data_IF_249512946994
#
_entry.id   IF_249512946994
#
_cell.length_a   1.000
_cell.length_b   1.000
_cell.length_c   1.000
_cell.angle_alpha   90.00
_cell.angle_beta   90.00
_cell.angle_gamma   90.00
#
_symmetry.space_group_name_H-M   'P 1'
#
loop_
_entity.id
_entity.type
_entity.pdbx_description
1 polymer ?
#
# COMPACT_ATOMS: atom_id res chain seq x y z
N UNK A 1 7.17 16.88 -2.65
CA UNK A 1 7.20 16.12 -1.73
C UNK A 1 8.80 15.49 -0.99
N UNK A 2 8.62 14.85 -0.03
CA UNK A 2 9.48 13.77 0.83
C UNK A 2 9.54 12.65 0.36
N UNK A 3 8.27 11.99 -1.11
CA UNK A 3 7.95 11.15 -1.45
C UNK A 3 7.40 10.33 -0.31
N UNK A 4 6.57 9.49 -1.01
CA UNK A 4 5.23 8.78 0.36
C UNK A 4 5.33 7.31 -0.48
N UNK A 5 5.16 6.11 0.51
CA UNK A 5 4.94 5.18 0.32
C UNK A 5 3.58 4.24 0.47
N UNK A 6 2.99 3.33 -0.57
CA UNK A 6 1.73 3.38 -0.28
C UNK A 6 1.32 1.51 -0.11
N UNK A 7 0.52 1.12 -0.28
CA UNK A 7 0.51 -0.31 -0.10
C UNK A 7 -0.40 -0.77 -1.06
N UNK A 8 -0.82 -2.36 -1.45
CA UNK A 8 -1.42 -2.49 -2.92
C UNK A 8 -2.29 -2.30 -2.94
N UNK A 9 -3.34 -1.97 -1.96
CA UNK A 9 -4.63 -1.43 -1.97
C UNK A 9 -4.95 -0.29 -2.63
N UNK A 10 -3.79 0.83 -2.88
CA UNK A 10 -4.33 1.83 -3.40
C UNK A 10 -4.18 1.87 -4.91
N UNK A 11 -3.66 1.02 -5.38
CA UNK A 11 -4.09 0.12 -6.97
C UNK A 11 -5.77 0.07 -7.02
N UNK A 12 -6.46 -0.79 -5.99
CA UNK A 12 -7.60 -0.73 -5.64
C UNK A 12 -8.36 0.25 -6.05
N UNK A 13 -7.88 1.03 -5.18
CA UNK A 13 -8.88 2.50 -4.85
C UNK A 13 -8.21 3.66 -6.21
N UNK A 14 -7.77 3.36 -7.04
CA UNK A 14 -7.53 4.05 -8.01
C UNK A 14 -8.38 3.30 -9.21
N UNK A 15 -8.31 1.94 -9.48
CA UNK A 15 -8.81 1.04 -10.41
C UNK A 15 -10.67 1.52 -10.17
N UNK A 16 -11.14 1.69 -9.09
CA UNK A 16 -12.23 2.11 -8.35
C UNK A 16 -12.95 3.63 -9.04
N UNK A 17 -12.31 4.63 -8.75
CA UNK A 17 -12.21 5.97 -9.02
C UNK A 17 -12.27 6.22 -10.59
N UNK A 18 -11.48 4.94 -10.88
CA UNK A 18 -12.17 4.77 -12.74
C UNK A 18 -10.72 5.53 -13.42
N UNK A 19 -8.96 5.57 -12.63
CA UNK A 19 -8.19 5.48 -13.39
C UNK A 19 -7.12 4.44 -13.63
N UNK A 20 -6.34 3.83 -14.57
CA UNK A 20 -5.98 2.85 -14.87
C UNK A 20 -3.93 3.57 -14.52
N UNK A 21 -3.09 2.54 -14.11
CA UNK A 21 -1.99 2.70 -13.38
C UNK A 21 -1.27 3.42 -14.40
N UNK A 22 -1.28 3.20 -15.97
CA UNK A 22 -0.64 4.08 -16.95
C UNK A 22 -0.93 4.93 -17.31
N UNK A 23 -2.34 5.69 -16.60
CA UNK A 23 -2.74 6.83 -16.91
C UNK A 23 -2.14 7.79 -15.60
N UNK A 24 -2.62 7.34 -14.22
CA UNK A 24 -2.16 8.32 -13.10
C UNK A 24 -0.40 7.94 -12.73
N UNK A 25 0.39 6.61 -12.52
CA UNK A 25 1.58 6.48 -12.41
C UNK A 25 2.46 7.41 -13.03
N UNK A 26 2.48 7.83 -14.43
CA UNK A 26 3.87 8.67 -14.91
C UNK A 26 3.70 9.92 -14.69
N UNK A 27 2.36 10.63 -14.21
CA UNK A 27 2.11 11.80 -13.84
C UNK A 27 2.48 12.07 -11.95
N UNK A 28 2.79 11.37 -11.32
CA UNK A 28 3.55 11.28 -9.66
C UNK A 28 4.73 11.11 -9.50
N UNK A 29 4.99 10.97 -11.10
CA UNK A 29 6.70 10.38 -10.81
C UNK A 29 6.67 9.03 -10.22
N UNK A 30 5.71 8.10 -10.21
CA UNK A 30 5.43 6.97 -9.40
C UNK A 30 6.88 5.79 -9.85
N UNK A 31 7.10 5.13 -9.02
CA UNK A 31 8.19 3.97 -9.16
C UNK A 31 7.02 2.73 -8.16
N UNK A 32 7.87 1.28 -8.33
CA UNK A 32 7.38 0.49 -7.89
C UNK A 32 7.70 -0.04 -6.29
N UNK A 33 6.92 -0.44 -5.68
CA UNK A 33 7.34 -0.77 -4.08
C UNK A 33 7.01 -2.58 -3.89
N UNK A 34 7.93 -3.21 -3.62
CA UNK A 34 7.64 -4.52 -4.30
C UNK A 34 7.55 -4.88 -2.17
N UNK A 35 8.83 -4.93 -1.84
CA UNK A 35 9.21 -5.03 -0.30
C UNK A 35 9.24 -3.57 0.48
N UNK A 36 9.37 -3.78 2.20
CA UNK A 36 9.77 -2.83 3.03
C UNK A 36 11.60 -3.17 3.70
N UNK A 37 12.28 -3.21 3.80
CA UNK A 37 13.23 -3.45 4.04
C UNK A 37 13.53 -2.76 5.39
N UNK A 38 14.15 -3.60 6.87
CA UNK A 38 14.30 -3.42 7.93
C UNK A 38 15.53 -3.32 8.30
N UNK A 39 16.28 -2.55 8.11
CA UNK A 39 18.15 -2.25 8.41
C UNK A 39 18.05 -1.96 9.64
N UNK A 40 18.54 -3.33 10.78
CA UNK A 40 18.97 -3.03 12.08
C UNK A 40 18.34 -2.87 12.85
N UNK A 41 17.05 -2.94 12.77
CA UNK A 41 16.53 -3.32 13.99
C UNK A 41 16.28 -4.81 14.85
N UNK A 42 17.02 -5.59 14.35
CA UNK A 42 17.44 -7.33 15.18
C UNK A 42 18.65 -7.11 15.87
N UNK A 43 19.90 -6.43 15.11
CA UNK A 43 21.25 -6.39 15.65
C UNK A 43 21.46 -5.07 15.93
N UNK A 44 22.17 -4.22 16.49
CA UNK A 44 23.29 -3.53 16.61
C UNK A 44 23.87 -3.14 15.43
N UNK A 45 24.02 -2.03 14.85
CA UNK A 45 24.69 -1.82 13.64
C UNK A 45 26.16 -2.21 14.18
N UNK A 46 26.91 -2.69 13.08
CA UNK A 46 28.16 -2.76 13.23
C UNK A 46 28.85 -1.77 12.33
N UNK A 47 30.66 -1.94 12.37
CA UNK A 47 30.91 -0.87 10.80
C UNK A 47 31.21 -2.41 10.05
N UNK A 48 30.73 -1.84 8.39
CA UNK A 48 30.90 -2.76 7.28
C UNK A 48 29.79 -3.98 7.21
N UNK A 49 28.93 -3.93 7.86
CA UNK A 49 27.78 -5.17 8.35
C UNK A 49 26.60 -4.62 8.84
N UNK A 50 25.71 -4.22 8.02
CA UNK A 50 24.19 -4.10 8.12
C UNK A 50 23.55 -5.57 8.51
N UNK A 51 22.73 -5.33 9.37
CA UNK A 51 21.58 -6.77 9.34
C UNK A 51 20.70 -5.81 8.85
N UNK A 52 19.82 -6.96 8.18
CA UNK A 52 18.41 -6.61 7.30
C UNK A 52 17.07 -8.08 7.56
N UNK A 53 16.17 -7.59 7.47
CA UNK A 53 15.27 -8.23 6.76
C UNK A 53 14.08 -8.13 5.75
N UNK A 54 13.27 -8.67 5.04
CA UNK A 54 12.25 -7.79 4.24
C UNK A 54 11.06 -8.20 4.80
N UNK A 55 9.78 -7.28 4.90
CA UNK A 55 8.70 -7.56 4.82
C UNK A 55 8.10 -7.29 3.23
N UNK A 56 7.94 -8.40 2.45
CA UNK A 56 7.36 -8.68 1.16
C UNK A 56 5.41 -8.19 1.62
N UNK A 57 5.08 -7.67 0.23
CA UNK A 57 3.37 -8.00 -0.10
C UNK A 57 2.96 -9.13 0.08
N UNK A 58 2.12 -10.14 0.34
CA UNK A 58 2.17 -11.60 -0.11
C UNK A 58 1.34 -11.73 -0.77
N UNK A 59 1.24 -12.13 -1.63
CA UNK A 59 0.66 -12.19 -3.28
C UNK A 59 -1.05 -12.83 -2.87
N UNK A 60 -0.55 -13.88 -1.82
CA UNK A 60 -1.85 -14.97 -1.36
C UNK A 60 -2.47 -14.58 0.05
N UNK A 61 -3.65 -15.44 0.23
CA UNK A 61 -3.41 -15.48 1.51
C UNK A 61 -2.82 -17.10 1.99
N UNK A 62 -2.58 -17.18 2.80
CA UNK A 62 -1.10 -18.96 3.29
C UNK A 62 -1.77 -19.87 2.64
N UNK A 63 -1.16 -20.28 1.83
CA UNK A 63 -1.40 -21.29 1.20
C UNK A 63 -1.04 -22.69 2.35
N UNK A 64 -2.31 -23.33 2.55
CA UNK A 64 -1.76 -24.28 3.72
C UNK A 64 -1.46 -25.48 2.73
N UNK A 65 -0.33 -26.10 3.34
CA UNK A 65 0.45 -27.17 2.94
C UNK A 65 -0.15 -28.78 3.59
N UNK A 66 -0.35 -29.37 2.67
CA UNK A 66 -1.08 -31.01 2.70
C UNK A 66 0.15 -31.48 3.63
N UNK A 67 0.07 -32.29 4.69
CA UNK A 67 1.14 -32.78 5.45
C UNK A 67 1.30 -34.23 4.53
N UNK A 68 2.56 -34.57 3.92
CA UNK A 68 2.86 -35.46 2.79
C UNK A 68 2.35 -36.77 3.87
N UNK A 69 1.48 -37.68 3.13
CA UNK A 69 1.10 -38.91 3.85
C UNK A 69 0.11 -39.03 4.69
N UNK A 70 -0.76 -38.33 4.37
CA UNK A 70 -2.60 -37.71 4.82
C UNK A 70 -3.25 -37.94 3.97
N UNK A 71 -3.74 -39.10 3.29
CA UNK A 71 -4.92 -38.90 2.13
C UNK A 71 -6.39 -38.15 2.57
N UNK A 72 -5.93 -37.73 3.71
CA UNK A 72 -7.85 -37.83 4.23
C UNK A 72 -7.80 -35.85 4.04
N UNK A 73 -7.01 -34.73 4.12
CA UNK A 73 -7.26 -33.84 3.32
C UNK A 73 -6.88 -33.40 2.36
N UNK A 74 -8.70 -32.57 1.56
CA UNK A 74 -9.00 -32.77 0.46
C UNK A 74 -9.44 -31.58 0.42
N UNK A 75 -9.79 -30.40 1.31
CA UNK A 75 -10.01 -29.31 0.90
C UNK A 75 -9.29 -27.77 0.97
N UNK A 76 -9.80 -26.40 1.05
CA UNK A 76 -9.65 -25.75 1.36
C UNK A 76 -9.49 -25.45 2.99
N UNK A 77 -8.55 -25.49 3.86
CA UNK A 77 -8.78 -25.23 5.05
C UNK A 77 -8.19 -26.27 5.69
N UNK A 78 -7.78 -27.17 5.16
CA UNK A 78 -7.47 -28.36 5.85
C UNK A 78 -6.02 -28.86 5.15
N UNK A 79 -4.78 -28.57 6.18
CA UNK A 79 -3.64 -28.44 5.92
C UNK A 79 -2.84 -27.07 7.26
N UNK A 80 -1.46 -28.06 7.09
CA UNK A 80 -0.48 -26.92 8.03
C UNK A 80 -0.20 -25.71 7.42
N UNK A 81 -0.39 -24.50 7.75
CA UNK A 81 0.49 -22.85 7.72
C UNK A 81 1.65 -22.88 7.01
N UNK A 82 1.74 -22.17 5.87
CA UNK A 82 3.42 -22.80 5.73
C UNK A 82 4.28 -22.07 6.22
N UNK A 83 3.71 -21.31 7.53
CA UNK A 83 4.71 -20.39 8.36
C UNK A 83 5.38 -21.72 9.52
N UNK A 84 4.09 -22.79 10.05
CA UNK A 84 4.84 -23.64 10.80
C UNK A 84 5.57 -24.83 10.14
N UNK A 85 5.68 -25.00 8.62
CA UNK A 85 6.79 -25.62 7.73
C UNK A 85 8.17 -24.80 7.85
N UNK A 86 8.16 -23.23 7.79
CA UNK A 86 9.05 -23.17 7.82
C UNK A 86 9.78 -22.82 9.40
N UNK A 87 8.51 -23.05 10.27
CA UNK A 87 9.67 -22.89 11.71
C UNK A 87 9.81 -24.22 12.43
N UNK A 88 9.21 -25.10 11.51
CA UNK A 88 10.21 -26.76 11.73
C UNK A 88 11.51 -26.63 11.21
N UNK A 89 11.79 -25.89 9.82
CA UNK A 89 12.91 -25.80 9.26
C UNK A 89 13.77 -24.71 10.33
N UNK A 90 13.14 -23.87 10.60
CA UNK A 90 14.31 -22.91 11.59
C UNK A 90 14.75 -23.65 12.75
N UNK A 91 13.96 -24.55 13.12
CA UNK A 91 14.40 -25.42 14.22
C UNK A 91 15.03 -25.98 13.99
N UNK A 92 15.19 -26.92 12.79
CA UNK A 92 15.88 -28.15 11.96
C UNK A 92 17.21 -27.58 11.32
N UNK A 93 17.73 -26.08 11.77
CA UNK A 93 18.83 -25.15 11.30
C UNK A 93 18.96 -24.63 9.85
N UNK A 94 17.69 -24.40 9.14
CA UNK A 94 17.62 -23.48 8.34
C UNK A 94 17.48 -21.63 8.46
N UNK A 95 18.58 -20.87 7.57
CA UNK A 95 19.03 -19.71 7.99
C UNK A 95 18.42 -18.54 7.19
N UNK A 96 17.41 -19.31 6.27
CA UNK A 96 16.96 -18.03 5.77
C UNK A 96 15.61 -17.37 6.34
N UNK A 97 15.18 -16.57 6.09
CA UNK A 97 14.12 -16.13 6.44
C UNK A 97 12.89 -16.68 5.80
N UNK A 98 11.97 -16.71 6.67
CA UNK A 98 10.17 -16.82 6.60
C UNK A 98 9.95 -16.05 4.68
N UNK A 99 10.43 -14.84 5.06
CA UNK A 99 10.28 -14.24 3.74
C UNK A 99 10.66 -14.72 2.22
N UNK A 100 12.15 -15.42 2.81
CA UNK A 100 12.86 -15.68 1.57
C UNK A 100 12.73 -16.61 1.02
N UNK A 101 12.38 -17.75 2.01
CA UNK A 101 11.81 -19.20 1.78
C UNK A 101 10.03 -19.18 0.82
N UNK A 102 9.53 -18.10 0.87
CA UNK A 102 8.01 -18.51 0.52
C UNK A 102 7.73 -17.05 -0.67
N UNK A 103 8.57 -15.79 -0.38
CA UNK A 103 8.26 -15.28 -0.88
C UNK A 103 8.98 -14.48 -2.31
N UNK A 104 9.19 -14.65 -3.80
CA UNK A 104 9.90 -14.39 -5.23
C UNK A 104 10.00 -12.42 -4.54
N UNK A 105 9.33 -12.04 -3.92
CA UNK A 105 9.81 -10.25 -3.87
C UNK A 105 11.30 -9.93 -3.24
N UNK A 106 11.36 -10.63 -2.21
CA UNK A 106 12.71 -10.65 -1.37
C UNK A 106 13.67 -10.65 -2.34
N UNK A 107 13.95 -11.78 -3.33
CA UNK A 107 14.70 -12.10 -4.08
C UNK A 107 14.41 -11.08 -5.34
N UNK A 108 13.62 -10.36 -5.91
CA UNK A 108 13.70 -9.53 -6.84
C UNK A 108 14.28 -8.04 -5.70
N UNK A 109 13.95 -8.06 -4.86
CA UNK A 109 14.40 -7.01 -3.89
C UNK A 109 15.54 -6.80 -3.86
N UNK A 110 16.41 -7.69 -3.51
CA UNK A 110 17.87 -7.86 -3.25
C UNK A 110 18.73 -7.29 -4.50
N UNK A 111 18.01 -7.76 -6.23
CA UNK A 111 18.63 -7.67 -7.09
C UNK A 111 18.12 -6.51 -7.89
N UNK A 112 17.35 -5.64 -7.53
CA UNK A 112 16.68 -4.20 -7.73
C UNK A 112 15.73 -4.54 -8.86
N UNK A 113 14.79 -5.74 -9.19
CA UNK A 113 14.25 -5.83 -9.78
C UNK A 113 12.60 -5.42 -10.11
N UNK A 114 12.17 -5.26 -11.26
CA UNK A 114 10.49 -4.98 -11.23
C UNK A 114 9.93 -6.14 -10.64
N UNK A 115 8.61 -5.76 -10.11
CA UNK A 115 7.66 -6.49 -9.78
C UNK A 115 6.91 -7.00 -10.65
N UNK A 116 7.14 -6.68 -11.90
CA UNK A 116 6.44 -6.93 -13.23
C UNK A 116 7.23 -7.25 -14.27
N UNK A 117 7.01 -8.33 -14.80
CA UNK A 117 8.21 -8.61 -16.46
C UNK A 117 7.69 -7.90 -17.47
N UNK A 118 8.39 -7.51 -18.03
CA UNK A 118 7.84 -6.92 -19.37
C UNK A 118 7.93 -7.82 -20.78
N UNK A 119 8.39 -8.97 -20.67
CA UNK A 119 8.09 -10.12 -21.56
C UNK A 119 7.29 -10.64 -21.72
N UNK A 120 6.60 -10.83 -20.48
CA UNK A 120 5.27 -11.38 -19.46
C UNK A 120 4.49 -11.19 -18.70
N UNK A 121 3.48 -10.04 -19.21
CA UNK A 121 2.73 -9.33 -17.58
C UNK A 121 2.13 -10.25 -16.79
N UNK A 122 2.02 -11.58 -17.16
CA UNK A 122 1.28 -12.54 -15.75
C UNK A 122 2.37 -12.93 -15.13
N UNK A 123 3.40 -12.63 -15.82
CA UNK A 123 4.63 -12.82 -14.14
C UNK A 123 4.45 -11.58 -13.42
N UNK A 124 3.69 -11.42 -12.83
CA UNK A 124 3.75 -9.88 -11.74
C UNK A 124 3.53 -10.68 -10.54
N UNK A 125 4.65 -10.15 -9.52
CA UNK A 125 4.69 -9.84 -8.10
C UNK A 125 3.41 -9.20 -7.47
N UNK A 126 3.14 -8.74 -5.79
CA UNK A 126 2.45 -8.29 -5.97
C UNK A 126 3.12 -6.87 -5.25
N UNK A 127 2.64 -6.11 -5.54
CA UNK A 127 3.55 -4.35 -5.42
C UNK A 127 2.65 -3.22 -4.92
N UNK A 128 3.42 -1.96 -4.67
CA UNK A 128 2.70 -1.04 -4.50
C UNK A 128 3.24 -0.26 -4.91
N UNK A 129 3.21 1.33 -4.93
CA UNK A 129 3.83 2.62 -4.95
C UNK A 129 5.15 3.34 -4.01
N UNK A 130 6.00 3.84 -4.65
CA UNK A 130 6.56 4.97 -4.03
C UNK A 130 6.08 6.40 -4.83
N UNK A 131 6.01 7.24 -4.74
CA UNK A 131 5.29 8.38 -5.63
C UNK A 131 5.63 9.93 -4.87
N UNK A 132 5.46 11.00 -5.71
CA UNK A 132 5.16 12.37 -4.93
C UNK A 132 3.56 12.71 -4.27
N UNK A 133 3.31 12.48 -3.09
CA UNK A 133 2.48 12.93 -2.32
C UNK A 133 1.42 14.59 -2.80
N UNK A 134 2.64 14.97 -3.48
CA UNK A 134 1.77 16.39 -3.99
C UNK A 134 1.46 16.59 -5.38
N UNK A 135 1.77 15.38 -6.09
CA UNK A 135 1.65 15.09 -7.54
C UNK A 135 0.25 14.56 -7.76
N UNK A 136 0.17 13.36 -6.76
CA UNK A 136 -1.14 12.72 -6.80
C UNK A 136 -2.40 13.53 -6.21
N UNK A 137 -2.30 14.41 -5.25
CA UNK A 137 -3.03 15.48 -4.77
C UNK A 137 -3.77 16.17 -5.89
N UNK A 138 -2.31 16.87 -6.41
CA UNK A 138 -2.58 17.70 -8.02
C UNK A 138 -3.28 16.98 -9.30
N UNK A 139 -3.15 15.71 -9.32
CA UNK A 139 -3.52 14.44 -10.41
C UNK A 139 -5.42 14.70 -10.50
N UNK A 140 -5.32 13.99 -8.83
CA UNK A 140 -6.96 13.64 -8.80
C UNK A 140 -8.05 15.82 -8.82
N UNK A 141 -6.94 16.34 -8.17
CA UNK A 141 -7.67 17.53 -7.82
C UNK A 141 -8.04 17.70 -9.71
N UNK A 142 -7.46 18.04 -10.35
CA UNK A 142 -7.41 18.10 -12.04
C UNK A 142 -8.92 17.50 -12.06
N UNK A 143 -8.67 15.72 -12.64
CA UNK A 143 -9.51 15.04 -12.80
C UNK A 143 -11.00 15.59 -12.31
N UNK A 144 -10.94 15.58 -10.91
CA UNK A 144 -12.30 15.68 -10.20
C UNK A 144 -13.43 17.12 -10.31
N UNK A 145 -12.29 18.33 -10.47
CA UNK A 145 -12.84 19.76 -11.19
C UNK A 145 -13.49 19.43 -12.17
N UNK A 146 -12.83 18.54 -13.56
CA UNK A 146 -13.46 17.97 -14.70
C UNK A 146 -14.81 17.49 -14.54
N UNK A 147 -14.92 16.90 -13.27
CA UNK A 147 -16.39 15.88 -13.31
C UNK A 147 -17.13 16.54 -12.64
N UNK A 148 -16.85 18.14 -12.32
CA UNK A 148 -18.42 19.01 -11.59
C UNK A 148 -17.89 19.29 -10.18
N UNK A 149 -16.46 18.72 -9.78
CA UNK A 149 -16.34 18.77 -8.23
C UNK A 149 -15.81 20.52 -8.08
N UNK A 150 -16.56 21.44 -7.53
CA UNK A 150 -16.38 22.74 -7.29
C UNK A 150 -15.07 22.79 -6.57
N UNK A 151 -14.14 23.11 -6.71
CA UNK A 151 -12.53 23.63 -5.76
C UNK A 151 -12.63 24.60 -5.94
N UNK A 152 -12.43 25.32 -4.15
CA UNK A 152 -12.39 26.90 -3.77
C UNK A 152 -11.79 26.87 -3.05
N UNK A 153 -10.65 27.54 -3.46
CA UNK A 153 -9.41 27.94 -2.56
C UNK A 153 -9.87 29.51 -1.49
N UNK A 154 -9.66 28.86 -0.22
CA UNK A 154 -10.20 29.78 0.84
C UNK A 154 -9.76 29.16 2.25
N UNK A 155 -9.62 29.95 3.42
CA UNK A 155 -9.59 29.18 4.47
C UNK A 155 -10.86 29.58 4.93
N UNK A 156 -10.90 28.34 6.22
CA UNK A 156 -12.40 28.46 7.40
C UNK A 156 -11.63 29.29 8.28
N UNK A 157 -12.58 30.55 8.82
CA UNK A 157 -12.68 31.35 9.55
C UNK A 157 -13.64 31.08 10.87
N UNK A 158 -14.32 29.58 10.57
CA UNK A 158 -15.96 30.04 11.41
C UNK A 158 -16.48 28.63 11.26
N UNK A 159 -16.89 27.91 12.19
CA UNK A 159 -17.82 26.53 11.89
C UNK A 159 -19.22 26.98 12.22
N UNK A 160 -20.45 26.84 12.25
CA UNK A 160 -21.77 27.33 13.07
C UNK A 160 -22.21 26.28 13.35
N UNK A 161 -22.88 25.71 14.15
CA UNK A 161 -23.52 24.55 14.44
C UNK A 161 -25.34 24.74 14.73
N UNK A 162 -26.20 23.74 14.28
CA UNK A 162 -27.40 23.63 14.29
C UNK A 162 -27.72 23.50 15.87
N UNK A 163 -28.79 23.55 16.19
CA UNK A 163 -29.46 23.09 17.88
C UNK A 163 -29.62 21.68 18.12
N UNK A 164 -29.00 20.72 17.35
CA UNK A 164 -28.66 19.58 17.61
C UNK A 164 -27.11 19.22 17.99
N UNK A 165 -26.66 20.37 17.60
CA UNK A 165 -24.97 20.13 17.47
C UNK A 165 -24.68 19.83 16.15
N UNK A 166 -24.98 19.73 15.27
CA UNK A 166 -24.38 19.65 13.74
C UNK A 166 -24.13 20.42 12.74
N UNK A 167 -23.20 20.41 12.27
CA UNK A 167 -22.83 21.49 10.93
C UNK A 167 -23.28 21.92 10.36
N UNK A 168 -23.99 23.16 10.25
CA UNK A 168 -24.88 24.25 9.59
C UNK A 168 -23.89 24.59 8.54
N UNK A 169 -22.88 25.48 8.35
CA UNK A 169 -22.39 25.76 7.27
C UNK A 169 -20.68 26.27 7.87
N UNK A 170 -19.91 25.79 6.66
CA UNK A 170 -18.26 27.13 7.12
C UNK A 170 -18.88 28.28 6.91
N UNK A 171 -17.91 29.20 7.61
CA UNK A 171 -17.85 30.69 7.25
C UNK A 171 -16.07 30.97 6.94
N UNK A 172 -15.94 31.25 5.41
CA UNK A 172 -14.45 31.53 4.55
C UNK A 172 -14.14 32.84 4.57
N UNK A 173 -12.75 32.80 4.94
CA UNK A 173 -11.95 34.50 4.68
C UNK A 173 -13.26 35.77 4.49
N UNK A 174 -13.37 35.26 3.05
CA UNK A 174 -14.44 36.68 2.20
C UNK A 174 -15.57 36.64 2.72
N UNK A 175 -15.86 35.96 3.70
CA UNK A 175 -17.75 35.92 3.94
C UNK A 175 -18.30 34.75 3.65
N UNK A 176 -18.46 34.09 2.73
CA UNK A 176 -19.19 33.28 2.19
C UNK A 176 -19.52 32.40 2.97
N UNK A 177 -21.10 32.29 3.65
CA UNK A 177 -21.27 30.84 4.30
C UNK A 177 -21.53 29.45 3.16
N UNK A 178 -20.92 28.55 3.29
CA UNK A 178 -20.74 27.32 2.90
C UNK A 178 -21.48 26.31 3.35
N UNK A 179 -23.00 26.09 2.96
CA UNK A 179 -24.08 25.02 3.71
C UNK A 179 -24.10 23.88 2.85
N UNK A 180 -24.13 22.29 3.80
CA UNK A 180 -23.93 21.37 3.09
C UNK A 180 -24.76 20.12 4.04
N UNK A 181 -25.01 18.85 3.17
CA UNK A 181 -25.60 18.02 4.50
C UNK A 181 -25.09 17.39 4.85
N UNK A 182 -23.78 17.35 4.56
CA UNK A 182 -22.52 16.68 4.72
C UNK A 182 -20.91 17.13 5.12
N UNK A 183 -20.15 17.02 6.11
CA UNK A 183 -19.18 17.72 5.50
C UNK A 183 -18.06 16.33 6.20
N UNK A 184 -17.42 16.51 5.77
CA UNK A 184 -16.01 15.25 5.49
C UNK A 184 -14.36 16.26 5.79
N UNK A 185 -14.00 16.33 7.24
CA UNK A 185 -13.13 16.69 7.62
C UNK A 185 -11.69 16.41 6.87
N UNK A 186 -10.71 17.00 5.69
CA UNK A 186 -9.77 16.72 5.57
C UNK A 186 -8.38 17.66 6.02
N UNK A 187 -8.77 18.46 7.04
CA UNK A 187 -7.83 19.56 7.25
C UNK A 187 -6.22 19.47 7.74
N UNK A 188 -6.10 17.71 7.89
CA UNK A 188 -4.64 17.66 8.59
C UNK A 188 -4.10 16.09 8.18
#
# INVERSE_FOLDING_TARGET
GVGEATVPTFRTTMDFIGYSEEEWLPHVNGTFKAAIQYVNWVDPPEPGRDSHYWHPFPAYPDPLVQPLGNPWFVSIGEGASLIHYCLRKRLDGEKKSVAELICPATTLSEHMKSPKSFDDPTLTERYAYHMDAGLIGDFLRSRLTERGVKHLVDHVVDVALDERGFIQHVTTTDGRQLSADLFIDCSG
#
